data_IF_459196877589
#
_entry.id   IF_459196877589
#
_cell.length_a   1.000
_cell.length_b   1.000
_cell.length_c   1.000
_cell.angle_alpha   90.00
_cell.angle_beta   90.00
_cell.angle_gamma   90.00
#
_symmetry.space_group_name_H-M   'P 1'
#
loop_
_entity.id
_entity.type
_entity.pdbx_description
1 polymer ?
#
# COMPACT_ATOMS: atom_id res chain seq x y z
N UNK A 1 -16.57 12.77 -3.58
CA UNK A 1 -15.82 14.31 -3.38
C UNK A 1 -14.59 14.02 -3.29
N UNK A 2 -13.37 14.68 -3.60
CA UNK A 2 -11.83 14.78 -3.34
C UNK A 2 -11.12 15.97 -2.98
N UNK A 3 -10.04 15.50 -2.23
CA UNK A 3 -9.33 16.44 -1.81
C UNK A 3 -7.52 16.06 -2.50
N UNK A 4 -6.63 17.43 -2.92
CA UNK A 4 -5.30 16.71 -2.85
C UNK A 4 -4.56 17.73 -2.26
N UNK A 5 -3.60 16.83 -1.74
CA UNK A 5 -2.27 17.35 -0.47
C UNK A 5 -1.33 16.90 -1.37
N UNK A 6 -0.27 17.85 -0.93
CA UNK A 6 1.28 17.70 -1.26
C UNK A 6 1.84 16.69 -0.59
N UNK A 7 2.53 15.52 -0.40
CA UNK A 7 3.17 14.86 0.20
C UNK A 7 4.35 15.73 1.00
N UNK A 8 4.36 15.65 1.87
CA UNK A 8 6.46 15.58 2.10
C UNK A 8 7.70 14.93 1.44
N UNK A 9 7.19 14.12 0.25
CA UNK A 9 8.10 13.73 -0.73
C UNK A 9 7.78 14.07 -2.22
N UNK A 10 6.89 15.24 -2.25
CA UNK A 10 6.56 16.31 -3.43
C UNK A 10 5.55 15.74 -4.18
N UNK A 11 5.16 14.75 -4.14
CA UNK A 11 4.05 14.04 -5.49
C UNK A 11 2.53 14.56 -4.41
N UNK A 12 1.87 15.07 -5.28
CA UNK A 12 0.44 14.84 -4.96
C UNK A 12 -0.31 13.89 -4.75
N UNK A 13 -1.07 13.41 -3.27
CA UNK A 13 -1.67 12.64 -3.17
C UNK A 13 -3.21 13.34 -2.93
N UNK A 14 -3.72 12.13 -3.87
CA UNK A 14 -5.17 12.44 -3.93
C UNK A 14 -6.08 11.93 -2.88
N UNK A 15 -7.16 11.85 -2.18
CA UNK A 15 -8.02 11.29 -1.50
C UNK A 15 -9.47 11.72 -2.00
N UNK A 16 -10.20 10.64 -2.58
CA UNK A 16 -10.94 10.38 -3.42
C UNK A 16 -11.98 9.61 -2.98
N UNK A 17 -13.41 10.21 -2.40
CA UNK A 17 -14.57 9.73 -1.40
C UNK A 17 -15.60 9.55 -2.41
N UNK A 18 -15.87 8.31 -2.98
CA UNK A 18 -16.97 7.89 -3.53
C UNK A 18 -18.08 7.16 -3.00
N UNK A 19 -19.50 7.49 -3.17
CA UNK A 19 -20.38 7.06 -2.49
C UNK A 19 -21.45 6.11 -3.67
N UNK A 20 -21.42 4.79 -3.37
CA UNK A 20 -22.13 3.79 -3.50
C UNK A 20 -23.64 3.46 -3.52
N UNK A 21 -24.49 3.06 -4.40
CA UNK A 21 -25.28 2.49 -3.96
C UNK A 21 -25.58 1.43 -3.23
N UNK A 22 -24.58 0.48 -4.27
CA UNK A 22 -24.75 -1.16 -3.60
C UNK A 22 -22.85 -1.07 -2.78
N UNK A 23 -23.18 -2.18 -1.81
CA UNK A 23 -22.11 -1.87 -1.49
C UNK A 23 -20.98 -2.82 -1.74
N UNK A 24 -20.17 -2.48 -2.21
CA UNK A 24 -18.62 -3.60 -2.92
C UNK A 24 -18.62 -4.54 -1.65
N UNK A 25 -18.63 -5.97 -2.31
CA UNK A 25 -17.95 -6.94 -1.80
C UNK A 25 -16.37 -6.80 -1.79
N UNK A 26 -15.42 -7.97 -0.79
CA UNK A 26 -14.18 -7.58 -1.00
C UNK A 26 -13.78 -8.31 -2.27
N UNK A 27 -14.10 -8.94 -2.85
CA UNK A 27 -13.59 -9.46 -3.93
C UNK A 27 -13.87 -8.85 -5.27
N UNK A 28 -14.44 -7.92 -4.95
CA UNK A 28 -14.81 -6.61 -6.07
C UNK A 28 -13.95 -5.50 -6.01
N UNK A 29 -13.53 -5.74 -5.08
CA UNK A 29 -12.60 -4.46 -4.79
C UNK A 29 -11.30 -4.66 -5.57
N UNK A 30 -10.66 -5.83 -5.97
CA UNK A 30 -9.41 -6.24 -6.56
C UNK A 30 -9.47 -5.75 -7.68
N UNK A 31 -10.67 -5.85 -8.61
CA UNK A 31 -10.82 -5.65 -9.92
C UNK A 31 -11.08 -3.75 -9.69
N UNK A 32 -11.39 -3.36 -9.11
CA UNK A 32 -11.09 -1.68 -9.07
C UNK A 32 -10.37 -0.86 -8.75
N UNK A 33 -9.29 -1.78 -7.58
CA UNK A 33 -8.27 -0.92 -6.79
C UNK A 33 -7.32 -2.35 -6.56
N UNK A 34 -5.84 -2.26 -7.34
CA UNK A 34 -4.91 -2.39 -7.22
C UNK A 34 -3.72 -1.55 -6.58
N UNK A 35 -3.21 -2.59 -5.49
CA UNK A 35 -2.21 -2.20 -4.71
C UNK A 35 -0.91 -2.84 -4.68
N UNK A 36 -0.56 -3.43 -6.30
CA UNK A 36 0.60 -4.16 -6.54
C UNK A 36 1.46 -3.02 -7.39
N UNK A 37 3.00 -3.81 -7.22
CA UNK A 37 3.91 -3.32 -7.82
C UNK A 37 4.16 -3.67 -9.77
N UNK A 38 3.66 -2.62 -10.42
CA UNK A 38 3.97 -2.53 -11.42
C UNK A 38 4.77 -3.21 -12.27
N UNK A 39 4.49 -4.32 -13.77
CA UNK A 39 5.66 -4.84 -14.36
C UNK A 39 6.33 -4.17 -14.80
N UNK A 40 7.58 -3.73 -14.74
CA UNK A 40 8.77 -3.15 -15.56
C UNK A 40 8.45 -3.79 -17.05
N UNK A 41 8.42 -4.41 -17.59
CA UNK A 41 7.93 -4.57 -18.85
C UNK A 41 6.69 -4.54 -19.67
N UNK A 42 5.83 -3.91 -18.45
CA UNK A 42 4.66 -3.40 -18.65
C UNK A 42 4.34 -2.27 -19.04
N UNK A 43 4.84 -1.58 -17.71
CA UNK A 43 5.05 -0.59 -17.31
C UNK A 43 6.10 0.04 -16.85
N UNK A 44 7.36 0.33 -17.37
CA UNK A 44 8.61 0.71 -16.82
C UNK A 44 8.53 1.89 -16.44
N UNK A 45 7.95 3.04 -16.68
CA UNK A 45 7.55 4.32 -15.86
C UNK A 45 6.80 4.07 -14.79
N UNK A 46 5.65 3.87 -14.22
CA UNK A 46 4.97 3.53 -13.43
C UNK A 46 5.63 2.53 -12.10
N UNK A 47 6.33 1.59 -12.61
CA UNK A 47 7.31 1.09 -11.70
C UNK A 47 8.67 1.61 -11.17
N UNK A 48 9.30 2.79 -12.12
CA UNK A 48 10.13 3.57 -11.39
C UNK A 48 9.46 4.79 -10.52
N UNK A 49 8.30 5.02 -10.79
CA UNK A 49 7.50 5.91 -9.90
C UNK A 49 6.93 5.61 -8.69
N UNK A 50 6.61 4.29 -8.66
CA UNK A 50 5.82 3.97 -7.48
C UNK A 50 6.55 3.24 -6.50
N UNK A 51 8.05 2.56 -6.62
CA UNK A 51 8.75 2.10 -5.53
C UNK A 51 9.66 3.63 -4.60
N UNK A 52 9.95 4.41 -5.70
CA UNK A 52 10.86 5.97 -5.15
C UNK A 52 9.64 6.62 -4.24
N UNK A 53 8.69 6.25 -4.40
CA UNK A 53 7.33 7.16 -3.69
C UNK A 53 6.52 7.20 -2.78
N UNK A 54 5.54 5.84 -3.09
CA UNK A 54 4.58 5.31 -2.44
C UNK A 54 5.22 3.52 -1.61
N UNK A 55 6.36 2.98 -2.14
CA UNK A 55 6.70 2.37 -1.17
C UNK A 55 7.23 2.82 0.33
N UNK A 56 6.84 2.07 1.52
CA UNK A 56 7.86 2.43 2.60
C UNK A 56 8.32 1.27 3.09
N UNK A 57 9.55 1.96 3.34
CA UNK A 57 10.71 0.68 4.05
C UNK A 57 10.50 0.00 5.46
N UNK A 58 11.28 -0.94 5.97
CA UNK A 58 10.45 -1.52 6.87
C UNK A 58 10.87 -0.66 8.21
N UNK A 59 10.58 -0.96 9.42
CA UNK A 59 10.74 -0.46 10.56
C UNK A 59 10.81 -1.29 11.64
N UNK A 60 10.81 -0.89 13.09
CA UNK A 60 11.07 -1.88 14.39
C UNK A 60 12.26 -2.29 14.46
N UNK A 61 13.02 -3.88 14.02
CA UNK A 61 14.46 -4.58 14.55
C UNK A 61 14.81 -4.49 13.26
N UNK A 62 13.99 -4.45 12.36
CA UNK A 62 14.53 -4.08 10.81
C UNK A 62 14.96 -2.80 10.22
N UNK A 63 14.74 -1.70 10.79
CA UNK A 63 15.10 -0.19 11.12
C UNK A 63 14.61 0.52 12.34
N UNK A 64 15.48 0.80 13.16
CA UNK A 64 15.45 1.75 13.78
C UNK A 64 14.99 3.15 13.94
N UNK A 65 15.81 3.52 12.95
CA UNK A 65 15.82 4.59 12.44
C UNK A 65 14.57 5.72 11.32
N UNK A 66 13.77 4.52 11.42
CA UNK A 66 12.82 4.56 10.09
C UNK A 66 11.75 5.90 11.05
N UNK A 67 10.93 6.79 10.51
CA UNK A 67 10.02 8.00 10.71
C UNK A 67 9.21 7.19 11.61
N UNK A 68 8.77 5.80 11.16
CA UNK A 68 7.74 5.28 11.97
C UNK A 68 7.55 4.67 13.74
N UNK A 69 8.99 4.97 14.03
CA UNK A 69 9.40 4.41 15.11
C UNK A 69 8.83 5.65 16.17
N UNK A 70 8.24 5.20 17.12
CA UNK A 70 8.17 5.78 18.44
C UNK A 70 8.17 5.46 20.01
N UNK A 71 8.64 5.99 20.77
CA UNK A 71 9.16 5.24 21.91
C UNK A 71 9.27 3.81 21.67
N UNK A 72 10.50 3.42 20.78
CA UNK A 72 11.61 2.22 20.49
C UNK A 72 10.28 1.05 19.69
N UNK A 73 8.80 1.55 19.12
CA UNK A 73 8.14 0.98 18.34
C UNK A 73 7.58 1.11 17.62
N UNK A 74 7.18 0.62 16.50
CA UNK A 74 6.90 1.48 15.22
C UNK A 74 5.33 0.83 15.17
N UNK A 75 4.93 2.19 15.37
CA UNK A 75 3.23 3.30 15.32
C UNK A 75 2.89 1.84 13.83
N UNK A 76 3.41 1.83 12.69
CA UNK A 76 2.83 1.57 11.76
C UNK A 76 2.79 -0.32 10.60
N UNK A 77 3.30 -0.66 11.94
CA UNK A 77 3.80 -2.33 11.88
C UNK A 77 4.38 -2.58 10.14
N UNK A 78 5.44 -1.84 9.68
CA UNK A 78 6.28 -2.45 8.76
C UNK A 78 7.20 -3.28 8.47
N UNK A 79 7.22 -4.61 7.89
CA UNK A 79 6.56 -4.81 6.37
C UNK A 79 5.09 -5.45 7.12
N UNK A 80 4.26 -5.33 6.27
CA UNK A 80 2.77 -5.72 6.34
C UNK A 80 2.88 -7.16 5.91
N UNK A 81 1.96 -8.03 7.00
CA UNK A 81 2.16 -9.52 6.58
C UNK A 81 1.46 -9.62 4.84
N UNK A 82 1.77 -10.54 4.61
CA UNK A 82 1.22 -11.40 2.80
C UNK A 82 -0.19 -11.58 3.56
N UNK A 83 -1.33 -11.73 2.62
CA UNK A 83 -2.58 -12.12 2.38
C UNK A 83 -2.86 -12.23 1.09
N UNK A 84 -3.47 -13.54 1.30
CA UNK A 84 -3.93 -13.80 -0.39
C UNK A 84 -5.33 -13.26 -0.86
N UNK A 85 -5.98 -12.70 -0.12
CA UNK A 85 -7.21 -12.08 -0.29
C UNK A 85 -7.44 -10.36 0.08
N UNK A 86 -8.52 -9.59 0.17
CA UNK A 86 -8.41 -8.10 0.52
C UNK A 86 -9.76 -8.35 1.31
N UNK A 87 -9.38 -8.02 3.09
CA UNK A 87 -10.20 -8.52 3.69
C UNK A 87 -10.78 -7.08 4.43
N UNK A 88 -12.06 -6.91 4.39
CA UNK A 88 -12.95 -5.18 4.85
C UNK A 88 -12.95 -5.94 6.59
N UNK A 89 -12.46 -5.23 7.34
CA UNK A 89 -12.23 -5.12 8.60
C UNK A 89 -13.44 -4.46 8.99
N UNK A 90 -13.76 -4.77 10.44
CA UNK A 90 -15.29 -3.70 11.10
C UNK A 90 -14.94 -2.41 11.63
N UNK A 91 -13.33 -1.84 12.08
CA UNK A 91 -12.84 -1.06 11.77
C UNK A 91 -12.72 -0.02 10.98
N UNK A 92 -13.42 -0.53 10.20
CA UNK A 92 -13.25 0.37 8.54
C UNK A 92 -11.99 0.37 7.80
N UNK A 93 -10.59 -0.28 8.17
CA UNK A 93 -9.65 -0.48 7.46
C UNK A 93 -9.52 -1.29 6.81
N UNK A 94 -9.31 -1.78 5.48
CA UNK A 94 -9.49 -2.81 4.73
C UNK A 94 -8.08 -3.68 4.61
N UNK A 95 -7.27 -4.52 5.01
CA UNK A 95 -6.23 -5.53 4.51
C UNK A 95 -6.87 -6.08 3.06
N UNK A 96 -5.74 -4.64 2.28
CA UNK A 96 -5.22 -5.56 1.27
C UNK A 96 -4.57 -6.71 0.87
N UNK A 97 -4.65 -7.64 -0.47
CA UNK A 97 -4.23 -8.72 -0.78
C UNK A 97 -2.85 -7.96 -1.25
N UNK A 98 -1.91 -8.92 -0.32
CA UNK A 98 -0.26 -8.77 -0.12
C UNK A 98 0.15 -10.27 -0.69
N UNK A 99 0.38 -10.08 -2.13
CA UNK A 99 0.88 -11.59 -2.38
C UNK A 99 2.53 -11.73 -2.44
N UNK A 100 2.62 -13.11 -1.96
CA UNK A 100 4.26 -13.42 -1.21
C UNK A 100 4.98 -13.56 -1.95
N UNK A 101 6.20 -13.29 -2.44
CA UNK A 101 7.22 -13.03 -3.46
C UNK A 101 7.85 -14.47 -3.69
N UNK A 102 7.25 -16.00 -3.31
CA UNK A 102 6.84 -17.37 -3.31
C UNK A 102 6.42 -17.56 -4.89
N UNK A 103 5.59 -16.73 -5.28
CA UNK A 103 4.79 -16.57 -6.34
C UNK A 103 5.11 -16.38 -7.55
N UNK A 104 6.62 -15.50 -7.58
CA UNK A 104 6.96 -14.41 -8.83
C UNK A 104 6.47 -13.11 -8.48
N UNK A 105 5.53 -12.63 -7.42
CA UNK A 105 5.64 -11.00 -7.53
C UNK A 105 6.95 -10.69 -6.96
N UNK A 106 6.81 -9.21 -7.25
CA UNK A 106 8.36 -8.21 -6.94
C UNK A 106 8.06 -7.64 -5.56
N UNK A 107 8.98 -8.24 -4.82
CA UNK A 107 8.99 -7.20 -3.38
C UNK A 107 10.46 -6.49 -3.33
N UNK A 108 10.08 -5.01 -2.96
CA UNK A 108 10.95 -3.90 -3.32
C UNK A 108 11.64 -4.08 -1.79
N UNK A 109 12.84 -4.27 -2.09
CA UNK A 109 13.99 -4.27 -0.92
C UNK A 109 14.63 -2.98 -0.54
N UNK A 110 14.10 -2.48 0.52
CA UNK A 110 14.87 -1.09 0.90
C UNK A 110 15.74 -1.27 2.05
#
# INVERSE_FOLDING_TARGET
MYSVECQKRGLPHPHILFWLIDKIHPEEIESIISAVIPNPSIDQMLFNIVPANIIHGPCGNLNRSSFYMVDEKCTKSFPKNFTNDTITNVDGYPIYRRRNTDNGFMQYRL
#
